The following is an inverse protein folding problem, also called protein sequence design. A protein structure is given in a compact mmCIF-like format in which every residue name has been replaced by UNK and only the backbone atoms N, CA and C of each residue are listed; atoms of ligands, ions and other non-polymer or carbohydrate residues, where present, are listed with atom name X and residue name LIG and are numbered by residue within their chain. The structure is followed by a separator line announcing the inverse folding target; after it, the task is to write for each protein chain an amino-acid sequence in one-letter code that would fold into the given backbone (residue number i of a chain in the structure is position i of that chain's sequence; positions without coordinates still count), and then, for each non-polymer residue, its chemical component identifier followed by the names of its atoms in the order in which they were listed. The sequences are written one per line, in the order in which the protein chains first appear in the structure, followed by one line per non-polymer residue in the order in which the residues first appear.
data_IF_579972687296
#
_entry.id   IF_579972687296
#
_cell.length_a   1.000
_cell.length_b   1.000
_cell.length_c   1.000
_cell.angle_alpha   90.00
_cell.angle_beta   90.00
_cell.angle_gamma   90.00
#
_symmetry.space_group_name_H-M   'P 1'
#
loop_
_entity.id
_entity.type
_entity.pdbx_description
1 polymer ?
#
# COMPACT_ATOMS: atom_id res chain seq x y z
N UNK A 1 -15.17 19.11 -7.51
CA UNK A 1 -13.94 17.95 -6.64
C UNK A 1 -12.77 17.66 -7.78
N UNK A 2 -12.21 18.65 -7.76
CA UNK A 2 -11.04 18.37 -8.97
C UNK A 2 -10.13 17.14 -8.52
N UNK A 3 -10.17 16.86 -9.78
CA UNK A 3 -9.41 15.15 -9.18
C UNK A 3 -7.63 15.76 -9.39
N UNK A 4 -6.87 15.90 -8.32
CA UNK A 4 -5.39 16.55 -8.25
C UNK A 4 -4.57 16.05 -8.55
N UNK A 5 -4.93 14.62 -8.71
CA UNK A 5 -3.73 13.81 -9.71
C UNK A 5 -4.41 13.15 -10.87
N UNK A 6 -4.38 13.83 -12.31
CA UNK A 6 -4.73 12.54 -13.09
C UNK A 6 -4.02 11.71 -13.80
N UNK A 7 -2.35 12.06 -13.49
CA UNK A 7 -1.42 10.65 -14.03
C UNK A 7 -0.65 10.36 -13.15
N UNK A 8 -1.51 9.93 -11.61
CA UNK A 8 -0.88 8.85 -11.05
C UNK A 8 -2.02 7.94 -10.34
N UNK A 9 -1.66 6.67 -9.71
CA UNK A 9 -2.67 5.33 -9.83
C UNK A 9 -2.35 5.43 -8.34
N UNK A 10 -1.68 5.85 -7.64
CA UNK A 10 -1.62 6.03 -6.04
C UNK A 10 -1.20 6.96 -5.84
N UNK A 11 -1.59 7.87 -4.09
CA UNK A 11 -0.26 8.95 -4.20
C UNK A 11 -0.92 9.03 -2.30
N UNK A 12 -0.07 10.05 -1.67
CA UNK A 12 -0.88 10.52 -0.21
C UNK A 12 -1.60 11.36 0.09
N UNK A 13 -2.65 11.09 1.23
CA UNK A 13 -3.75 12.72 1.11
C UNK A 13 -3.47 12.80 3.18
N UNK A 14 -3.59 13.97 3.52
CA UNK A 14 -4.04 14.09 4.88
C UNK A 14 -5.56 13.98 4.77
N UNK A 15 -5.86 12.91 6.37
CA UNK A 15 -7.16 12.89 6.43
C UNK A 15 -6.68 12.23 7.92
N UNK A 16 -7.79 13.68 8.55
CA UNK A 16 -7.85 13.62 10.30
C UNK A 16 -6.52 13.85 10.79
N UNK A 17 -5.50 14.22 10.61
CA UNK A 17 -3.99 14.67 11.13
C UNK A 17 -3.25 13.06 10.68
N UNK A 18 -3.81 12.44 10.07
CA UNK A 18 -3.32 11.29 9.62
C UNK A 18 -2.52 11.07 8.12
N UNK A 19 -1.63 10.24 7.60
CA UNK A 19 -1.62 10.23 6.31
C UNK A 19 -2.58 8.91 5.93
N UNK A 20 -3.29 9.33 4.87
CA UNK A 20 -3.78 7.82 4.17
C UNK A 20 -3.59 7.69 2.81
N UNK A 21 -3.53 6.34 1.72
CA UNK A 21 -3.42 6.21 1.10
C UNK A 21 -4.54 6.36 -0.33
N UNK A 22 -4.59 7.11 -1.16
CA UNK A 22 -5.46 7.04 -2.20
C UNK A 22 -4.85 6.07 -3.44
N UNK A 23 -5.77 5.39 -4.25
CA UNK A 23 -5.50 4.70 -4.87
C UNK A 23 -6.81 4.13 -5.90
N UNK A 24 -6.43 4.48 -7.36
CA UNK A 24 -7.25 4.26 -8.85
C UNK A 24 -7.93 2.75 -8.37
N UNK A 25 -8.84 2.02 -7.99
CA UNK A 25 -9.46 0.90 -8.43
C UNK A 25 -9.66 0.43 -10.43
N UNK A 26 -8.25 -0.63 -9.72
CA UNK A 26 -7.77 -1.51 -11.59
C UNK A 26 -8.78 -2.16 -11.84
N UNK A 27 -10.15 -2.83 -10.56
CA UNK A 27 -11.31 -3.66 -11.41
C UNK A 27 -12.03 -3.39 -11.95
N UNK A 28 -12.40 -1.71 -11.50
CA UNK A 28 -13.58 -1.17 -12.17
C UNK A 28 -13.10 -0.20 -13.73
N UNK A 29 -11.64 -0.20 -14.26
CA UNK A 29 -11.40 -0.07 -15.38
C UNK A 29 -11.97 -0.43 -16.45
N UNK A 30 -12.00 -0.13 -17.74
CA UNK A 30 -12.22 1.38 -18.08
C UNK A 30 -14.09 1.64 -17.53
N UNK A 31 -14.53 0.75 -17.26
CA UNK A 31 -15.74 1.23 -17.02
C UNK A 31 -16.45 2.19 -16.07
N UNK A 32 -15.52 2.48 -15.18
CA UNK A 32 -15.76 3.77 -14.18
C UNK A 32 -14.21 3.43 -13.36
N UNK A 33 -13.83 5.27 -12.98
CA UNK A 33 -13.16 5.86 -12.05
C UNK A 33 -13.26 5.54 -10.96
N UNK A 34 -12.73 4.59 -9.82
CA UNK A 34 -13.65 4.93 -8.64
C UNK A 34 -12.39 4.92 -7.93
N UNK A 35 -11.55 5.47 -6.61
CA UNK A 35 -10.63 5.83 -5.85
C UNK A 35 -10.62 5.05 -4.45
N UNK A 36 -10.09 4.26 -4.28
CA UNK A 36 -9.88 3.92 -3.25
C UNK A 36 -9.50 4.32 -1.78
N UNK A 37 -9.37 3.82 -0.71
CA UNK A 37 -8.15 4.82 0.78
C UNK A 37 -7.80 3.30 1.28
N UNK A 38 -6.64 3.49 2.04
CA UNK A 38 -6.07 2.55 2.64
C UNK A 38 -5.74 3.83 3.63
N UNK A 39 -5.93 3.41 5.13
CA UNK A 39 -5.41 4.20 6.27
C UNK A 39 -5.10 3.12 7.39
N UNK A 40 -4.85 1.87 6.58
CA UNK A 40 -4.07 0.80 7.92
C UNK A 40 -3.58 -0.18 6.58
N UNK A 41 -2.66 -1.03 7.07
CA UNK A 41 -1.48 -1.82 6.40
C UNK A 41 -2.11 -3.42 5.62
N UNK A 42 -3.40 -3.84 6.75
CA UNK A 42 -4.33 -4.31 6.01
C UNK A 42 -5.14 -4.34 4.91
N UNK A 43 -5.33 -3.03 4.81
CA UNK A 43 -6.20 -2.98 3.66
C UNK A 43 -5.34 -2.97 2.70
N UNK A 44 -4.09 -2.40 2.58
CA UNK A 44 -3.26 -2.54 1.55
C UNK A 44 -3.20 -4.03 1.16
N UNK A 45 -3.10 -4.97 2.08
CA UNK A 45 -2.67 -6.31 1.74
C UNK A 45 -3.94 -6.70 0.99
N UNK A 46 -5.39 -6.28 1.64
CA UNK A 46 -6.37 -6.76 0.42
C UNK A 46 -6.54 -6.41 -0.51
N UNK A 47 -6.56 -4.89 -1.31
CA UNK A 47 -6.16 -4.53 -2.14
C UNK A 47 -5.19 -4.91 -3.13
N UNK A 48 -4.26 -5.52 -2.78
CA UNK A 48 -3.17 -6.03 -3.26
C UNK A 48 -3.78 -7.69 -3.83
N UNK A 49 -4.25 -8.10 -2.64
CA UNK A 49 -4.82 -9.59 -2.89
C UNK A 49 -5.89 -9.94 -4.11
N UNK A 50 -6.85 -8.94 -4.09
CA UNK A 50 -8.12 -8.35 -4.26
C UNK A 50 -7.95 -8.36 -5.73
N UNK A 51 -6.96 -7.67 -6.32
CA UNK A 51 -6.42 -7.22 -7.53
C UNK A 51 -6.75 -5.81 -7.84
N UNK A 52 -7.70 -5.06 -7.09
CA UNK A 52 -7.71 -3.70 -6.74
C UNK A 52 -6.31 -3.10 -7.28
N UNK A 53 -5.18 -3.49 -6.84
CA UNK A 53 -4.15 -3.00 -6.89
C UNK A 53 -3.47 -3.79 -7.97
N UNK A 54 -2.95 -4.03 -8.92
CA UNK A 54 -2.11 -4.58 -9.95
C UNK A 54 -1.32 -4.02 -10.78
N UNK A 55 -0.28 -4.79 -11.15
CA UNK A 55 0.95 -4.61 -12.43
C UNK A 55 2.23 -4.51 -11.38
N UNK A 56 3.37 -5.16 -11.41
CA UNK A 56 4.62 -5.49 -10.59
C UNK A 56 5.19 -3.91 -9.84
N UNK A 57 5.14 -2.75 -10.39
CA UNK A 57 5.81 -1.90 -9.79
C UNK A 57 4.65 -1.40 -8.84
N UNK A 58 3.21 -1.29 -9.14
CA UNK A 58 2.61 -0.46 -8.08
C UNK A 58 2.37 -1.16 -7.08
N UNK A 59 2.24 -2.68 -6.88
CA UNK A 59 1.92 -3.71 -6.03
C UNK A 59 3.13 -3.36 -4.96
N UNK A 60 4.38 -3.69 -5.21
CA UNK A 60 5.54 -3.36 -4.42
C UNK A 60 5.13 -1.35 -3.92
N UNK A 61 5.07 -0.96 -4.55
CA UNK A 61 4.72 0.88 -4.05
C UNK A 61 3.47 0.59 -3.21
N UNK A 62 2.39 -0.16 -3.31
CA UNK A 62 1.54 -0.30 -2.43
C UNK A 62 1.73 -1.23 -1.05
N UNK A 63 2.71 -2.11 -1.25
CA UNK A 63 2.94 -2.73 -0.19
C UNK A 63 4.24 -2.12 0.54
N UNK A 64 5.24 -0.75 -0.18
CA UNK A 64 5.82 0.04 0.70
C UNK A 64 4.76 0.95 1.61
N UNK A 65 4.11 1.54 1.13
CA UNK A 65 2.72 1.98 2.10
C UNK A 65 2.37 1.66 3.09
N UNK A 66 1.78 0.61 2.77
CA UNK A 66 1.51 -0.56 3.79
C UNK A 66 2.40 -0.55 5.06
N UNK A 67 3.44 -0.81 5.40
CA UNK A 67 4.44 -0.51 5.88
C UNK A 67 4.57 0.99 6.76
N UNK A 68 4.41 2.25 5.89
CA UNK A 68 4.06 3.57 6.15
C UNK A 68 3.16 3.91 6.77
N UNK A 69 1.98 2.82 6.76
CA UNK A 69 0.64 3.07 7.15
C UNK A 69 1.02 2.14 8.60
N UNK A 70 1.38 1.06 8.92
CA UNK A 70 1.66 0.01 9.99
C UNK A 70 2.43 0.73 11.07
N UNK A 71 3.26 1.79 10.82
CA UNK A 71 4.55 2.23 11.82
C UNK A 71 3.84 3.89 12.17
N UNK A 72 2.81 3.92 10.97
CA UNK A 72 1.59 5.17 11.66
C UNK A 72 1.01 4.82 12.58
N UNK A 73 0.20 3.90 13.06
CA UNK A 73 -0.53 3.30 14.10
C UNK A 73 0.00 2.62 14.79
N UNK A 74 1.24 1.79 14.90
CA UNK A 74 2.21 1.30 15.83
C UNK A 74 3.62 1.22 15.82
N UNK A 75 4.03 2.33 16.05
CA UNK A 75 5.75 2.92 15.97
C UNK A 75 6.71 1.79 16.32
N UNK A 76 5.86 0.17 16.41
CA UNK A 76 6.88 -0.91 17.09
C UNK A 76 7.36 -1.79 16.05
N UNK A 77 8.64 -2.67 16.60
CA UNK A 77 9.14 -3.41 15.87
C UNK A 77 8.29 -4.85 15.54
N UNK A 78 7.32 -4.79 16.41
CA UNK A 78 7.20 -6.05 16.78
C UNK A 78 5.55 -5.66 15.44
N UNK A 79 4.99 -4.53 15.21
CA UNK A 79 4.14 -4.35 14.31
C UNK A 79 4.63 -4.22 13.24
N UNK A 80 5.93 -3.84 12.38
CA UNK A 80 6.90 -3.53 11.85
C UNK A 80 6.83 -5.12 11.09
N UNK A 81 7.29 -5.64 12.17
CA UNK A 81 7.66 -7.39 12.04
C UNK A 81 6.25 -7.93 11.10
N UNK A 82 4.91 -7.68 11.99
CA UNK A 82 4.10 -8.31 11.65
C UNK A 82 3.53 -8.08 10.12
N UNK A 83 3.67 -6.87 9.56
CA UNK A 83 2.95 -6.15 8.36
C UNK A 83 4.05 -6.43 7.37
N UNK A 84 5.40 -6.46 7.43
CA UNK A 84 6.38 -7.08 6.58
C UNK A 84 5.82 -8.74 6.09
N UNK A 85 6.12 -9.61 7.02
CA UNK A 85 5.22 -11.05 6.91
C UNK A 85 4.33 -10.83 6.18
N UNK A 86 3.12 -10.33 6.25
CA UNK A 86 2.17 -10.38 5.49
C UNK A 86 1.61 -9.50 4.38
N UNK A 87 2.56 -8.80 4.25
CA UNK A 87 2.56 -7.76 3.16
C UNK A 87 3.22 -8.36 1.81
N UNK A 88 4.74 -8.86 2.22
CA UNK A 88 5.45 -9.71 1.03
C UNK A 88 5.39 -10.89 0.69
N UNK A 89 4.34 -11.65 1.77
CA UNK A 89 3.65 -12.49 0.75
C UNK A 89 2.07 -12.53 0.06
N UNK A 90 1.18 -11.37 0.51
CA UNK A 90 -0.33 -11.06 -0.17
C UNK A 90 -0.25 -11.41 -1.41
N UNK A 91 0.94 -11.73 -2.39
CA UNK A 91 0.75 -12.15 -3.53
C UNK A 91 2.12 -12.63 -4.13
N UNK A 92 2.09 -14.24 -3.96
CA UNK A 92 3.41 -14.94 -4.27
C UNK A 92 4.24 -14.94 -5.41
N UNK A 93 3.19 -14.76 -6.57
CA UNK A 93 3.69 -14.90 -7.52
C UNK A 93 4.03 -13.21 -8.10
N UNK A 94 4.12 -12.44 -7.00
CA UNK A 94 4.19 -10.44 -7.78
C UNK A 94 5.81 -10.84 -7.30
N UNK A 95 6.83 -11.22 -8.10
CA UNK A 95 8.54 -11.71 -7.63
C UNK A 95 9.04 -10.39 -7.45
N UNK A 96 8.45 -8.88 -7.63
CA UNK A 96 8.82 -8.02 -7.27
C UNK A 96 8.40 -7.36 -5.55
N UNK A 97 7.43 -8.24 -4.92
CA UNK A 97 6.72 -6.98 -4.15
C UNK A 97 7.76 -7.63 -2.99
N UNK A 98 8.26 -8.74 -2.55
CA UNK A 98 8.69 -9.39 -1.48
C UNK A 98 10.05 -8.36 -1.62
N UNK A 99 10.77 -8.35 -2.25
CA UNK A 99 11.60 -7.18 -2.39
C UNK A 99 11.57 -6.09 -2.14
N UNK A 100 10.69 -5.30 -2.44
CA UNK A 100 10.18 -3.96 -2.13
C UNK A 100 9.99 -3.51 -1.17
N UNK A 101 8.91 -4.68 -0.68
CA UNK A 101 8.67 -4.60 1.25
C UNK A 101 9.67 -4.84 2.10
N UNK A 102 10.51 -5.49 1.86
CA UNK A 102 11.75 -6.58 2.52
C UNK A 102 12.97 -5.06 2.41
N UNK A 103 12.84 -4.30 1.40
CA UNK A 103 13.94 -3.06 1.45
C UNK A 103 13.27 -2.28 2.12
N UNK A 104 12.18 -1.97 2.07
CA UNK A 104 11.93 -0.14 3.14
C UNK A 104 11.67 -1.20 4.33
N UNK A 105 11.60 -2.52 4.72
CA UNK A 105 11.38 -2.88 6.48
C UNK A 105 12.85 -2.44 6.55
N UNK A 106 14.22 -2.93 6.20
CA UNK A 106 15.28 -2.65 6.72
C UNK A 106 15.85 -1.14 6.40
N UNK A 107 15.22 -0.10 5.80
CA UNK A 107 15.74 1.01 6.26
C UNK A 107 14.88 1.40 7.65
N UNK A 108 13.80 0.86 8.09
CA UNK A 108 12.88 1.65 8.91
C UNK A 108 13.12 0.73 10.59
N UNK A 109 14.34 -0.20 10.57
CA UNK A 109 14.85 -1.18 11.31
C UNK A 109 16.16 -0.96 12.00
N UNK A 110 16.43 -0.69 13.14
CA UNK A 110 15.07 -0.79 13.98
C UNK A 110 14.27 0.62 14.47
N UNK A 111 13.19 0.83 14.48
CA UNK A 111 12.17 1.83 14.98
C UNK A 111 12.67 2.20 16.61
#
# INVERSE_FOLDING_TARGET
MTDDHPDRSIWTEPEDGRTVVRFIDQTRLPAELVIGTLRIWEEAEDAICTMQVRGAPLIGVTGAYGLCLAVQVDPSDAALVAATTRLRTARPTAVNLAGDVDALAAELAPL
#
